data_IF_603676216112
#
_entry.id   IF_603676216112
#
_cell.length_a   1.000
_cell.length_b   1.000
_cell.length_c   1.000
_cell.angle_alpha   90.00
_cell.angle_beta   90.00
_cell.angle_gamma   90.00
#
_symmetry.space_group_name_H-M   'P 1'
#
loop_
_entity.id
_entity.type
_entity.pdbx_description
1 polymer ?
#
# COMPACT_ATOMS: atom_id res chain seq x y z
N UNK A 1 14.33 -7.63 22.95
CA UNK A 1 13.88 -8.99 21.99
C UNK A 1 12.27 -9.47 22.41
N UNK A 2 11.49 -9.03 21.62
CA UNK A 2 9.68 -9.50 22.08
C UNK A 2 9.58 -11.29 21.76
N UNK A 3 8.64 -11.41 22.59
CA UNK A 3 7.73 -12.97 22.50
C UNK A 3 7.65 -13.00 21.36
N UNK A 4 7.92 -12.46 20.11
CA UNK A 4 7.44 -13.04 18.55
C UNK A 4 9.22 -12.94 17.98
N UNK A 5 9.73 -12.11 18.62
CA UNK A 5 11.47 -12.70 17.22
C UNK A 5 11.47 -13.96 17.67
N UNK A 6 11.72 -14.38 18.58
CA UNK A 6 12.03 -15.80 18.80
C UNK A 6 11.04 -16.93 17.60
N UNK A 7 9.73 -16.89 17.60
CA UNK A 7 8.96 -17.16 16.29
C UNK A 7 9.78 -17.34 14.87
N UNK A 8 10.48 -16.27 14.57
CA UNK A 8 10.63 -15.96 13.46
C UNK A 8 9.76 -16.57 12.26
N UNK A 9 8.58 -15.99 12.75
CA UNK A 9 7.82 -15.14 11.50
C UNK A 9 7.18 -14.16 11.52
N UNK A 10 6.53 -13.55 10.49
CA UNK A 10 5.67 -12.49 10.62
C UNK A 10 4.39 -12.24 11.71
N UNK A 11 4.17 -11.29 12.44
CA UNK A 11 3.08 -11.58 13.39
C UNK A 11 2.77 -10.10 12.84
N UNK A 12 0.82 -10.92 12.10
CA UNK A 12 -0.22 -9.54 11.90
C UNK A 12 -0.84 -8.95 13.07
N UNK A 13 -1.16 -7.73 13.02
CA UNK A 13 -2.04 -6.81 14.02
C UNK A 13 -3.64 -6.64 13.15
N UNK A 14 -4.63 -7.83 13.54
CA UNK A 14 -5.67 -7.56 12.95
C UNK A 14 -6.77 -6.19 14.09
N UNK A 15 -7.47 -5.43 13.44
CA UNK A 15 -7.98 -4.72 14.46
C UNK A 15 -9.41 -5.41 14.81
N UNK A 16 -10.17 -5.53 15.45
CA UNK A 16 -11.43 -5.52 16.42
C UNK A 16 -12.23 -4.31 16.79
N UNK A 17 -12.49 -3.77 15.76
CA UNK A 17 -12.69 -2.14 16.30
C UNK A 17 -13.84 -2.49 17.33
N UNK A 18 -13.26 -1.23 18.22
CA UNK A 18 -14.79 -0.76 19.56
C UNK A 18 -15.02 0.43 18.76
N UNK A 19 -14.65 1.60 17.87
CA UNK A 19 -15.38 2.34 16.78
C UNK A 19 -16.84 1.16 16.31
N UNK A 20 -17.63 1.96 16.22
CA UNK A 20 -19.31 1.94 15.17
C UNK A 20 -18.78 2.13 13.91
N UNK A 21 -19.34 1.20 13.08
CA UNK A 21 -18.87 0.64 11.70
C UNK A 21 -19.33 2.39 10.85
N UNK A 22 -20.75 2.75 11.25
CA UNK A 22 -20.83 4.32 10.75
C UNK A 22 -20.19 5.57 10.81
N UNK A 23 -20.08 5.65 12.29
CA UNK A 23 -18.24 6.54 12.59
C UNK A 23 -17.41 6.12 11.68
N UNK A 24 -16.94 5.11 11.77
CA UNK A 24 -15.61 4.57 10.92
C UNK A 24 -15.70 5.23 9.58
N UNK A 25 -17.16 4.83 8.92
CA UNK A 25 -17.40 5.09 7.25
C UNK A 25 -17.05 6.32 7.23
N UNK A 26 -18.00 7.26 7.98
CA UNK A 26 -17.82 9.05 7.60
C UNK A 26 -16.93 9.79 8.32
N UNK A 27 -15.67 9.25 8.91
CA UNK A 27 -14.54 9.78 9.91
C UNK A 27 -13.45 9.36 8.95
N UNK A 28 -13.19 10.92 8.20
CA UNK A 28 -11.95 10.61 7.91
C UNK A 28 -10.74 10.33 8.13
N UNK A 29 -10.88 10.23 9.60
CA UNK A 29 -9.29 9.98 10.46
C UNK A 29 -9.75 7.97 10.75
N UNK A 30 -11.18 7.47 10.09
CA UNK A 30 -11.43 6.33 10.74
C UNK A 30 -12.04 5.83 11.91
N UNK A 31 -10.56 5.53 12.59
CA UNK A 31 -10.95 4.92 13.75
C UNK A 31 -10.69 5.90 15.10
N UNK A 32 -11.54 5.35 16.23
CA UNK A 32 -11.28 6.17 17.39
C UNK A 32 -10.05 6.26 17.89
N UNK A 33 -9.37 7.67 19.20
CA UNK A 33 -8.42 7.58 19.35
C UNK A 33 -7.88 6.44 19.95
N UNK A 34 -8.74 5.64 20.73
CA UNK A 34 -8.28 4.30 21.65
C UNK A 34 -8.19 3.24 20.85
N UNK A 35 -9.12 3.00 20.08
CA UNK A 35 -8.69 1.96 18.87
C UNK A 35 -7.21 2.38 18.33
N UNK A 36 -6.61 3.46 17.76
CA UNK A 36 -5.80 3.99 17.34
C UNK A 36 -4.46 3.33 18.47
N UNK A 37 -4.46 4.27 19.44
CA UNK A 37 -3.56 3.64 20.35
C UNK A 37 -3.30 2.10 20.59
N UNK A 38 -4.96 0.84 20.98
CA UNK A 38 -4.75 -0.27 21.14
C UNK A 38 -4.39 -1.18 20.02
N UNK A 39 -4.36 -0.79 18.94
CA UNK A 39 -4.90 -1.53 17.71
C UNK A 39 -3.83 -1.09 16.79
N UNK A 40 -3.25 0.32 16.83
CA UNK A 40 -1.89 0.63 15.54
C UNK A 40 -0.58 0.55 16.69
N UNK A 41 -0.55 1.73 17.51
CA UNK A 41 0.53 2.58 18.04
C UNK A 41 1.49 1.55 18.73
N UNK A 42 0.76 0.72 20.07
CA UNK A 42 0.95 -0.30 20.76
C UNK A 42 1.77 -1.53 20.16
N UNK A 43 0.76 -1.89 19.17
CA UNK A 43 1.21 -3.36 18.25
C UNK A 43 2.37 -2.71 17.40
N UNK A 44 2.69 -1.72 16.74
CA UNK A 44 3.90 -1.16 15.89
C UNK A 44 4.89 -1.04 17.06
N UNK A 45 5.00 -0.79 18.45
CA UNK A 45 6.26 -0.78 18.91
C UNK A 45 6.00 -1.84 19.33
N UNK A 46 5.68 -2.98 19.29
CA UNK A 46 5.94 -4.74 19.21
C UNK A 46 6.51 -5.25 18.12
N UNK A 47 6.47 -4.42 16.65
CA UNK A 47 6.69 -4.89 15.70
C UNK A 47 5.91 -5.35 14.46
N UNK A 48 4.56 -5.34 15.01
CA UNK A 48 3.71 -6.20 14.64
C UNK A 48 3.26 -5.50 12.98
N UNK A 49 3.07 -6.45 12.16
CA UNK A 49 2.75 -5.67 10.80
C UNK A 49 1.04 -5.68 10.57
N UNK A 50 0.89 -4.26 10.46
CA UNK A 50 -0.83 -3.73 10.58
C UNK A 50 -1.29 -4.65 9.22
N UNK A 51 -2.41 -5.69 9.39
CA UNK A 51 -3.43 -5.79 8.49
C UNK A 51 -4.43 -5.53 8.18
N UNK A 52 -4.95 -4.52 8.97
CA UNK A 52 -6.75 -3.95 8.96
C UNK A 52 -7.74 -4.04 9.79
N UNK A 53 -8.76 -3.27 9.83
CA UNK A 53 -9.89 -3.92 10.46
C UNK A 53 -11.02 -4.78 9.94
N UNK A 54 -11.05 -5.59 10.75
CA UNK A 54 -12.15 -6.80 10.19
C UNK A 54 -13.64 -6.54 10.86
N UNK A 55 -13.94 -5.89 11.66
CA UNK A 55 -15.31 -6.32 12.36
C UNK A 55 -15.14 -4.75 13.31
N UNK A 56 -16.34 -4.25 13.23
CA UNK A 56 -16.53 -2.83 14.42
C UNK A 56 -17.64 -3.06 14.95
N UNK A 57 -18.21 -2.15 15.55
CA UNK A 57 -18.96 -2.87 17.03
C UNK A 57 -20.66 -2.05 15.75
N UNK A 58 -21.67 -2.60 16.11
CA UNK A 58 -22.84 -2.94 15.29
C UNK A 58 -24.14 -3.49 16.00
N UNK A 59 -24.96 -2.80 16.01
CA UNK A 59 -26.48 -2.98 16.65
C UNK A 59 -26.61 -4.45 16.62
N UNK A 60 -26.96 -5.88 16.97
CA UNK A 60 -27.57 -7.07 17.31
C UNK A 60 -28.97 -6.95 17.12
N UNK A 61 -29.46 -8.31 16.41
CA UNK A 61 -31.02 -7.70 16.70
C UNK A 61 -31.83 -8.03 17.93
N UNK A 62 -32.91 -7.83 17.59
CA UNK A 62 -33.65 -7.80 19.20
C UNK A 62 -33.43 -9.12 19.81
N UNK A 63 -33.04 -9.39 20.73
CA UNK A 63 -33.00 -10.88 21.10
C UNK A 63 -34.65 -10.57 22.31
N UNK A 64 -35.53 -11.56 21.96
CA UNK A 64 -37.06 -11.53 22.20
C UNK A 64 -36.70 -11.45 23.92
N UNK A 65 -36.00 -12.65 24.66
CA UNK A 65 -35.87 -12.65 25.97
C UNK A 65 -35.28 -11.80 26.64
N UNK A 66 -34.59 -11.00 25.88
CA UNK A 66 -33.88 -9.97 27.16
C UNK A 66 -34.41 -8.73 26.68
N UNK A 67 -35.09 -8.08 25.42
CA UNK A 67 -36.31 -7.11 25.33
C UNK A 67 -35.06 -5.89 24.85
N UNK A 68 -34.07 -6.24 24.62
CA UNK A 68 -32.85 -5.04 24.54
C UNK A 68 -32.23 -4.64 23.33
N UNK A 69 -31.83 -3.94 22.27
CA UNK A 69 -30.89 -4.18 21.65
C UNK A 69 -29.49 -3.96 21.75
N UNK A 70 -28.50 -5.23 22.07
CA UNK A 70 -27.37 -5.16 21.95
C UNK A 70 -26.12 -4.44 21.45
N UNK A 71 -24.70 -3.95 21.87
CA UNK A 71 -23.90 -4.05 20.77
C UNK A 71 -22.95 -5.30 20.80
N UNK A 72 -22.66 -5.59 19.60
CA UNK A 72 -21.69 -6.68 19.27
C UNK A 72 -20.27 -6.27 18.71
N UNK A 73 -19.15 -6.98 18.44
CA UNK A 73 -18.52 -6.58 16.73
C UNK A 73 -19.40 -7.90 15.89
N UNK A 74 -19.38 -7.00 14.83
CA UNK A 74 -19.45 -7.75 13.69
C UNK A 74 -18.43 -7.82 12.44
N UNK A 75 -18.27 -8.72 11.92
CA UNK A 75 -16.88 -8.81 10.79
C UNK A 75 -17.99 -8.25 9.76
N UNK A 76 -17.01 -7.45 8.80
CA UNK A 76 -17.06 -6.88 7.95
C UNK A 76 -16.67 -7.55 6.77
N UNK A 77 -17.18 -8.93 5.91
CA UNK A 77 -16.65 -9.70 4.87
C UNK A 77 -15.46 -9.35 3.74
N UNK A 78 -16.13 -8.11 3.39
CA UNK A 78 -14.76 -7.86 2.74
C UNK A 78 -13.56 -7.31 3.32
N UNK A 79 -13.58 -6.72 4.32
CA UNK A 79 -11.94 -6.53 5.10
C UNK A 79 -11.89 -7.58 5.92
N UNK A 80 -12.42 -8.70 6.17
CA UNK A 80 -11.93 -10.09 6.22
C UNK A 80 -10.98 -10.52 5.12
N UNK A 81 -12.12 -10.87 3.83
CA UNK A 81 -11.28 -11.36 2.61
C UNK A 81 -9.87 -10.40 2.14
N UNK A 82 -9.95 -9.10 2.44
CA UNK A 82 -8.30 -8.16 2.17
C UNK A 82 -7.46 -8.94 3.44
N UNK A 83 -7.87 -8.94 4.43
CA UNK A 83 -6.57 -9.29 5.48
C UNK A 83 -6.68 -10.58 5.13
N UNK A 84 -7.20 -11.93 4.55
CA UNK A 84 -6.96 -12.81 4.61
C UNK A 84 -6.17 -13.05 3.41
N UNK A 85 -6.01 -12.11 2.25
CA UNK A 85 -5.33 -11.96 0.89
C UNK A 85 -4.18 -11.64 1.49
N UNK A 86 -4.00 -10.63 2.09
CA UNK A 86 -2.56 -10.41 2.57
C UNK A 86 -2.01 -11.10 3.33
N UNK A 87 -1.98 -11.69 4.63
CA UNK A 87 -1.73 -13.20 4.99
C UNK A 87 -1.18 -14.16 4.03
N UNK A 88 -2.39 -14.08 3.51
CA UNK A 88 -1.93 -15.29 1.94
C UNK A 88 -1.22 -15.03 1.26
N UNK A 89 -1.41 -14.16 0.70
CA UNK A 89 0.23 -13.39 -0.24
C UNK A 89 1.82 -13.45 0.96
N UNK A 90 1.91 -13.13 1.51
CA UNK A 90 3.01 -13.61 2.74
C UNK A 90 3.28 -14.90 2.96
N UNK A 91 2.59 -15.87 2.90
CA UNK A 91 2.53 -17.08 3.23
C UNK A 91 2.93 -17.62 1.51
N UNK A 92 2.61 -17.17 0.75
CA UNK A 92 3.24 -17.26 -0.71
C UNK A 92 4.31 -17.00 -1.47
N UNK A 93 4.79 -15.85 -0.60
CA UNK A 93 6.08 -15.35 -0.86
C UNK A 93 7.01 -16.19 0.39
N UNK A 94 6.78 -16.50 1.07
CA UNK A 94 7.35 -17.27 2.11
C UNK A 94 7.82 -19.13 1.37
N UNK A 95 6.70 -19.25 0.68
CA UNK A 95 6.64 -20.59 -0.24
C UNK A 95 7.67 -20.64 -1.22
N UNK A 96 7.41 -19.55 -1.89
CA UNK A 96 8.19 -19.33 -3.36
C UNK A 96 9.51 -19.00 -3.25
N UNK A 97 10.42 -20.49 -4.03
CA UNK A 97 11.83 -20.12 -4.22
C UNK A 97 12.23 -18.87 -4.46
N UNK A 98 13.19 -18.14 -3.88
CA UNK A 98 14.18 -16.88 -4.53
C UNK A 98 14.39 -16.62 -6.04
N UNK A 99 14.69 -17.69 -6.88
CA UNK A 99 14.66 -17.69 -8.11
C UNK A 99 13.19 -17.61 -8.58
N UNK A 100 12.02 -17.46 -7.93
CA UNK A 100 11.08 -17.86 -8.32
C UNK A 100 10.08 -16.29 -8.18
N UNK A 101 10.87 -15.81 -7.30
CA UNK A 101 9.75 -14.19 -6.39
C UNK A 101 10.61 -12.90 -7.33
N UNK A 102 9.16 -12.55 -7.70
CA UNK A 102 9.38 -11.42 -8.59
C UNK A 102 9.37 -10.32 -7.61
N UNK A 103 10.41 -9.07 -7.28
CA UNK A 103 10.45 -7.93 -6.72
C UNK A 103 9.95 -6.90 -7.20
N UNK A 104 9.57 -5.75 -6.54
CA UNK A 104 9.58 -4.17 -7.64
C UNK A 104 10.24 -3.74 -6.57
N UNK A 105 11.30 -2.59 -6.72
CA UNK A 105 11.68 -1.22 -6.06
C UNK A 105 11.11 -0.59 -7.10
N UNK A 106 10.11 0.55 -5.94
CA UNK A 106 9.40 1.81 -6.43
C UNK A 106 10.46 2.79 -5.86
N UNK A 107 10.88 4.11 -7.17
CA UNK A 107 11.65 4.92 -6.44
C UNK A 107 11.19 5.89 -7.10
N UNK A 108 10.58 6.88 -6.21
CA UNK A 108 9.88 7.97 -6.09
C UNK A 108 10.59 9.04 -7.08
N UNK A 109 9.63 9.65 -7.92
CA UNK A 109 9.95 10.71 -9.21
C UNK A 109 9.33 12.02 -8.72
N UNK A 110 10.05 13.17 -9.05
CA UNK A 110 9.34 14.47 -8.72
C UNK A 110 9.90 15.39 -9.99
N UNK A 111 9.02 14.63 -11.50
CA UNK A 111 9.38 15.42 -12.88
C UNK A 111 9.24 17.09 -12.62
N UNK A 112 8.51 17.78 -11.71
CA UNK A 112 8.19 19.10 -11.77
C UNK A 112 9.23 19.71 -10.78
N UNK A 113 10.36 19.02 -10.50
CA UNK A 113 11.66 19.59 -9.51
C UNK A 113 13.21 18.91 -10.07
N UNK A 114 13.46 19.24 -11.16
CA UNK A 114 14.96 19.05 -11.32
C UNK A 114 15.60 18.58 -10.10
N UNK A 115 16.37 17.09 -10.32
CA UNK A 115 17.54 16.61 -9.50
C UNK A 115 17.27 15.87 -8.07
N UNK A 116 15.20 15.82 -8.46
CA UNK A 116 14.72 14.99 -7.38
C UNK A 116 14.27 13.47 -7.78
N UNK A 117 14.89 13.00 -8.81
CA UNK A 117 14.57 11.98 -9.36
C UNK A 117 15.49 11.06 -8.01
N UNK A 118 14.17 9.71 -7.50
CA UNK A 118 14.92 9.08 -6.53
C UNK A 118 15.55 9.52 -4.79
N UNK A 119 14.38 10.78 -4.76
CA UNK A 119 14.86 11.80 -3.37
C UNK A 119 14.53 11.04 -2.45
N UNK A 120 15.02 10.93 -1.36
CA UNK A 120 14.53 10.33 -0.35
C UNK A 120 15.82 10.68 0.74
N UNK A 121 15.05 11.44 2.27
CA UNK A 121 15.86 12.06 2.92
C UNK A 121 16.73 11.32 4.01
N UNK A 122 18.13 11.60 3.76
CA UNK A 122 19.28 10.80 4.34
C UNK A 122 19.24 9.85 3.42
N UNK A 123 19.30 9.48 2.43
CA UNK A 123 19.60 8.25 1.56
C UNK A 123 19.95 8.93 0.42
N UNK A 124 21.08 8.33 -0.02
CA UNK A 124 21.57 7.68 -1.73
C UNK A 124 20.81 6.61 -2.39
N UNK A 125 20.00 6.77 -2.62
CA UNK A 125 18.94 6.05 -3.52
C UNK A 125 19.58 5.42 -4.54
N UNK A 126 19.91 6.05 -5.44
CA UNK A 126 20.51 5.13 -6.62
C UNK A 126 21.41 4.12 -6.10
N UNK A 127 22.86 4.45 -4.98
CA UNK A 127 23.60 3.77 -4.60
C UNK A 127 22.94 2.31 -3.85
N UNK A 128 21.84 3.14 -2.80
CA UNK A 128 21.27 1.88 -2.32
C UNK A 128 20.66 1.00 -2.89
N UNK A 129 20.18 1.17 -4.05
CA UNK A 129 19.33 0.02 -5.15
C UNK A 129 20.52 -0.57 -5.88
N UNK A 130 21.53 -0.10 -6.37
CA UNK A 130 22.39 -0.64 -6.83
C UNK A 130 22.83 -1.55 -5.92
N UNK A 131 23.20 -1.42 -4.47
CA UNK A 131 23.58 -2.54 -3.85
C UNK A 131 22.60 -3.64 -3.49
N UNK A 132 21.25 -3.20 -3.08
CA UNK A 132 20.12 -3.81 -3.09
C UNK A 132 20.12 -5.04 -4.01
N UNK A 133 20.06 -4.49 -5.52
CA UNK A 133 20.72 -5.59 -6.57
C UNK A 133 21.53 -6.84 -6.39
N UNK A 134 22.60 -6.35 -6.24
CA UNK A 134 23.85 -7.07 -5.89
C UNK A 134 23.65 -8.03 -4.88
N UNK A 135 22.77 -7.29 -3.72
CA UNK A 135 22.25 -8.50 -2.74
C UNK A 135 21.47 -9.57 -2.83
N UNK A 136 21.03 -9.25 -3.46
CA UNK A 136 19.69 -10.26 -3.81
C UNK A 136 20.02 -11.28 -5.49
N UNK A 137 21.14 -10.64 -5.85
CA UNK A 137 21.62 -11.48 -6.96
C UNK A 137 22.71 -12.54 -5.93
N UNK A 138 23.31 -12.10 -4.93
CA UNK A 138 24.09 -12.81 -4.31
C UNK A 138 23.10 -14.25 -3.46
N UNK A 139 22.18 -13.40 -3.29
CA UNK A 139 20.90 -14.48 -2.31
C UNK A 139 20.44 -15.43 -3.13
N UNK A 140 20.73 -15.51 -4.65
CA UNK A 140 19.47 -16.04 -5.36
C UNK A 140 18.62 -15.80 -6.02
N UNK A 141 18.06 -14.87 -6.11
CA UNK A 141 17.16 -14.08 -7.10
C UNK A 141 17.75 -13.93 -7.96
N UNK A 142 16.63 -13.86 -9.25
CA UNK A 142 16.85 -13.43 -10.46
C UNK A 142 16.81 -12.24 -10.93
N UNK A 143 18.28 -11.54 -10.47
CA UNK A 143 17.99 -10.13 -11.43
C UNK A 143 19.13 -10.32 -12.77
N UNK A 144 18.73 -9.25 -13.27
CA UNK A 144 18.95 -9.06 -14.45
C UNK A 144 20.21 -8.23 -14.60
N UNK A 145 20.70 -7.11 -16.20
CA UNK A 145 22.21 -6.81 -15.83
C UNK A 145 21.94 -5.72 -15.40
N UNK A 146 22.67 -5.60 -14.13
CA UNK A 146 22.55 -4.80 -12.90
C UNK A 146 23.64 -3.24 -13.58
N UNK A 147 23.22 -1.74 -13.60
CA UNK A 147 23.94 -1.11 -13.68
C UNK A 147 24.92 -0.85 -13.47
N UNK A 148 26.14 -0.02 -13.76
CA UNK A 148 27.66 -0.04 -12.90
C UNK A 148 27.22 1.26 -12.15
N UNK A 149 26.61 2.43 -12.50
CA UNK A 149 26.52 3.63 -11.45
C UNK A 149 25.39 4.29 -11.59
N UNK A 150 25.30 4.87 -10.23
CA UNK A 150 23.92 5.54 -10.17
C UNK A 150 23.40 5.80 -11.24
N UNK A 151 24.42 6.69 -11.90
CA UNK A 151 23.62 7.29 -13.21
C UNK A 151 23.15 6.58 -14.20
N UNK A 152 23.79 5.49 -14.57
CA UNK A 152 23.39 4.65 -15.59
C UNK A 152 22.15 3.90 -14.75
N UNK A 153 21.85 3.68 -13.66
CA UNK A 153 20.40 3.10 -13.64
C UNK A 153 19.67 4.43 -13.31
N UNK A 154 19.57 5.57 -13.57
CA UNK A 154 18.41 6.56 -13.50
C UNK A 154 18.28 6.66 -15.04
N UNK A 155 19.36 6.73 -15.72
CA UNK A 155 19.16 6.65 -17.56
C UNK A 155 18.37 5.63 -18.04
N UNK A 156 18.53 4.14 -17.42
CA UNK A 156 17.62 3.01 -17.50
C UNK A 156 16.39 3.14 -17.53
N UNK A 157 16.08 3.90 -16.02
CA UNK A 157 14.29 4.56 -15.49
C UNK A 157 13.84 5.41 -16.43
N UNK A 158 14.65 6.33 -16.97
CA UNK A 158 14.00 7.18 -17.95
C UNK A 158 13.50 7.07 -19.53
N UNK A 159 14.22 5.62 -19.68
CA UNK A 159 13.93 5.00 -20.73
C UNK A 159 12.97 4.32 -21.16
N UNK A 160 11.94 4.15 -19.97
CA UNK A 160 11.25 2.91 -19.42
C UNK A 160 9.76 2.88 -20.63
N UNK A 161 9.43 2.72 -21.81
CA UNK A 161 8.34 3.01 -22.42
C UNK A 161 7.30 2.11 -22.31
N UNK A 162 7.31 1.53 -21.27
CA UNK A 162 5.83 0.67 -20.85
C UNK A 162 5.12 0.90 -20.32
N UNK A 163 3.75 1.34 -20.83
CA UNK A 163 2.64 1.95 -19.97
C UNK A 163 1.48 1.30 -20.90
N UNK A 164 0.44 1.10 -19.84
CA UNK A 164 -0.84 0.60 -19.91
C UNK A 164 -2.36 0.71 -21.22
N UNK A 165 -2.21 -0.24 -21.79
CA UNK A 165 -3.10 0.11 -22.60
C UNK A 165 -4.55 0.49 -22.18
N UNK A 166 -5.30 1.22 -22.97
CA UNK A 166 -6.42 2.33 -22.70
C UNK A 166 -7.42 1.14 -22.11
N UNK A 167 -7.80 -0.09 -23.14
CA UNK A 167 -8.84 -1.24 -22.84
C UNK A 167 -8.36 -1.79 -21.53
N UNK A 168 -7.03 -2.05 -20.85
CA UNK A 168 -6.34 -2.63 -19.96
C UNK A 168 -6.89 -1.71 -18.55
N UNK A 169 -6.45 -0.31 -19.17
CA UNK A 169 -7.01 0.66 -17.80
C UNK A 169 -8.54 0.37 -17.84
N UNK A 170 -9.20 0.71 -18.32
CA UNK A 170 -10.28 0.54 -18.22
C UNK A 170 -11.18 -0.62 -17.75
N UNK A 171 -10.34 -2.15 -18.35
CA UNK A 171 -10.91 -3.35 -17.78
C UNK A 171 -10.23 -3.16 -16.13
N UNK A 172 -9.26 -2.85 -15.82
CA UNK A 172 -8.63 -2.65 -14.54
C UNK A 172 -9.83 -1.88 -13.44
N UNK A 173 -10.17 -0.72 -13.91
CA UNK A 173 -10.74 0.22 -12.91
C UNK A 173 -12.39 -0.35 -12.81
N UNK A 174 -13.20 -1.33 -13.78
CA UNK A 174 -14.11 -2.37 -13.54
C UNK A 174 -14.35 -2.79 -11.70
N UNK A 175 -13.36 -3.25 -11.71
CA UNK A 175 -12.77 -3.71 -10.28
C UNK A 175 -12.79 -2.83 -9.23
N UNK A 176 -12.89 -1.74 -9.41
CA UNK A 176 -12.35 -0.68 -8.34
C UNK A 176 -14.24 0.02 -8.29
N UNK A 177 -13.54 0.50 -6.83
CA UNK A 177 -14.94 1.22 -6.17
C UNK A 177 -15.26 2.19 -6.99
N UNK A 178 -16.59 2.39 -7.32
CA UNK A 178 -17.36 3.42 -8.10
C UNK A 178 -17.14 4.68 -7.74
N UNK A 179 -16.75 4.97 -6.90
CA UNK A 179 -16.60 6.56 -6.08
C UNK A 179 -14.88 6.96 -6.04
N UNK A 180 -14.38 5.88 -5.91
CA UNK A 180 -13.03 5.89 -6.35
C UNK A 180 -12.68 6.78 -7.95
N UNK A 181 -13.25 5.58 -8.60
CA UNK A 181 -12.97 6.10 -10.51
C UNK A 181 -13.38 7.16 -10.58
N UNK A 182 -14.63 7.86 -9.73
CA UNK A 182 -15.31 8.96 -10.07
C UNK A 182 -14.58 10.10 -9.82
N UNK A 183 -13.89 10.26 -8.51
CA UNK A 183 -12.92 11.35 -7.68
C UNK A 183 -11.83 11.43 -8.69
N UNK A 184 -11.54 10.45 -9.09
CA UNK A 184 -10.06 10.73 -10.18
C UNK A 184 -10.57 10.89 -11.39
N UNK A 185 -11.88 10.74 -12.10
CA UNK A 185 -12.16 11.30 -13.46
C UNK A 185 -12.45 12.54 -13.35
N UNK A 186 -13.20 13.01 -12.22
CA UNK A 186 -13.54 14.73 -11.77
C UNK A 186 -11.84 15.40 -11.36
N UNK A 187 -10.78 14.62 -11.06
CA UNK A 187 -9.41 15.46 -10.72
C UNK A 187 -8.74 15.39 -12.21
N UNK A 188 -8.79 14.01 -12.95
CA UNK A 188 -7.74 14.11 -13.87
C UNK A 188 -8.36 14.26 -15.32
N UNK A 189 -10.23 14.34 -15.36
CA UNK A 189 -10.45 14.38 -16.64
C UNK A 189 -10.76 12.52 -17.56
N UNK A 190 -10.91 12.27 -18.40
CA UNK A 190 -11.18 11.30 -19.14
C UNK A 190 -9.87 10.65 -19.63
N UNK A 191 -9.84 9.41 -19.07
CA UNK A 191 -8.33 8.39 -20.27
C UNK A 191 -8.29 8.35 -21.39
N UNK A 192 -9.47 8.53 -21.98
CA UNK A 192 -9.76 8.58 -23.28
C UNK A 192 -9.71 9.96 -24.07
N UNK A 193 -9.08 10.64 -23.66
CA UNK A 193 -9.29 12.33 -23.89
C UNK A 193 -7.75 12.99 -23.72
N UNK A 194 -6.89 11.82 -23.09
CA UNK A 194 -5.59 11.59 -22.92
C UNK A 194 -4.31 10.88 -23.61
N UNK A 195 -5.29 9.87 -24.44
CA UNK A 195 -4.44 8.46 -24.89
C UNK A 195 -3.31 9.09 -25.58
N UNK A 196 -2.01 8.68 -24.88
CA UNK A 196 -0.87 9.12 -25.32
C UNK A 196 -0.22 10.12 -25.21
N UNK A 197 -0.77 10.78 -24.18
CA UNK A 197 0.23 11.76 -23.14
C UNK A 197 0.97 10.80 -22.37
N UNK A 198 2.35 10.54 -22.24
CA UNK A 198 3.32 10.18 -21.11
C UNK A 198 3.77 10.77 -20.22
N UNK A 199 3.62 12.68 -20.95
CA UNK A 199 4.08 13.47 -20.12
C UNK A 199 3.19 13.50 -18.58
N UNK A 200 4.15 13.66 -17.42
CA UNK A 200 3.86 13.95 -15.96
C UNK A 200 2.89 15.04 -16.07
N UNK A 201 1.34 15.06 -15.61
CA UNK A 201 0.44 15.78 -14.97
C UNK A 201 1.66 17.60 -14.63
N UNK A 202 1.09 18.31 -14.90
CA UNK A 202 1.68 19.56 -13.94
C UNK A 202 1.17 19.33 -12.26
N UNK A 203 2.23 19.44 -12.02
CA UNK A 203 2.42 19.47 -10.59
C UNK A 203 1.03 20.30 -10.12
N UNK A 204 0.79 19.56 -9.24
CA UNK A 204 -0.88 20.21 -8.03
C UNK A 204 0.11 20.27 -7.09
N UNK A 205 1.07 19.78 -6.22
CA UNK A 205 1.62 20.62 -5.34
C UNK A 205 2.28 22.18 -5.54
N UNK A 206 1.79 23.32 -4.73
CA UNK A 206 2.38 24.57 -4.66
C UNK A 206 3.58 24.45 -4.79
N UNK A 207 3.72 25.66 -5.43
CA UNK A 207 5.54 25.64 -5.81
C UNK A 207 5.98 26.30 -4.42
N UNK A 208 6.80 25.40 -3.70
CA UNK A 208 7.64 25.24 -2.17
C UNK A 208 8.65 25.82 -2.73
N UNK A 209 9.18 26.44 -3.47
CA UNK A 209 10.41 27.17 -3.70
C UNK A 209 11.01 28.37 -3.22
N UNK A 210 11.52 28.30 -2.08
CA UNK A 210 12.12 29.67 -1.02
C UNK A 210 12.65 30.84 -2.36
N UNK A 211 12.26 31.92 -2.06
CA UNK A 211 12.53 32.80 -2.75
C UNK A 211 13.36 33.51 -2.18
#
# INVERSE_FOLDING_TARGET
ETLFDRAGVPVFQVIVATTRRDVWENNQRGLAPADLAMHVVLPELDGRILAGAISFKGERDIDPALGHRAFANRPEPDRVTQVAGRVAAFIRLQKTPRAERKLAILIPDYPSAPGRTGYAVGLDVPSSVLAMLHDLSEQGYVVGEIPQTPRELLDSLEGGRDGLGLEEYRKFSKDLPAGAVAAVSAAWGKAEDETGLREAPLSVLPDISPS
#
